data_IF_830645939078
#
_entry.id   IF_830645939078
#
_cell.length_a   1.000
_cell.length_b   1.000
_cell.length_c   1.000
_cell.angle_alpha   90.00
_cell.angle_beta   90.00
_cell.angle_gamma   90.00
#
_symmetry.space_group_name_H-M   'P 1'
#
loop_
_entity.id
_entity.type
_entity.pdbx_description
1 polymer ?
#
# COMPACT_ATOMS: atom_id res chain seq x y z
N UNK A 1 30.19 8.70 -8.71
CA UNK A 1 28.78 9.40 -9.09
C UNK A 1 27.78 9.55 -7.70
N UNK A 2 26.39 9.96 -7.53
CA UNK A 2 25.45 10.38 -6.32
C UNK A 2 24.98 9.21 -6.64
N UNK A 3 24.19 9.09 -5.41
CA UNK A 3 23.23 8.05 -4.89
C UNK A 3 22.33 7.76 -5.39
N UNK A 4 21.47 9.56 -5.75
CA UNK A 4 20.29 9.54 -6.75
C UNK A 4 20.59 8.91 -7.92
N UNK A 5 21.56 9.06 -8.23
CA UNK A 5 21.79 8.99 -9.85
C UNK A 5 22.46 7.46 -10.49
N UNK A 6 22.56 6.65 -9.14
CA UNK A 6 23.09 5.43 -8.93
C UNK A 6 21.88 4.44 -8.64
N UNK A 7 20.85 5.05 -7.57
CA UNK A 7 20.47 4.00 -6.46
C UNK A 7 18.63 4.45 -6.83
N UNK A 8 18.20 5.61 -7.41
CA UNK A 8 16.91 6.01 -7.40
C UNK A 8 16.63 6.00 -8.70
N UNK A 9 15.11 5.56 -8.82
CA UNK A 9 14.63 5.49 -10.08
C UNK A 9 14.27 6.48 -11.10
N UNK A 10 14.94 6.15 -12.26
CA UNK A 10 14.67 7.37 -13.26
C UNK A 10 13.39 8.34 -13.75
N UNK A 11 12.26 7.24 -13.23
CA UNK A 11 10.56 7.21 -13.69
C UNK A 11 10.09 7.28 -12.27
N UNK A 12 9.31 8.24 -12.46
CA UNK A 12 7.86 8.02 -11.16
C UNK A 12 6.66 7.95 -11.52
N UNK A 13 6.01 7.06 -11.51
CA UNK A 13 4.36 6.54 -11.79
C UNK A 13 3.70 7.31 -10.73
N UNK A 14 3.00 7.73 -10.74
CA UNK A 14 1.69 8.20 -9.83
C UNK A 14 0.29 7.94 -10.65
N UNK A 15 -0.23 7.12 -9.71
CA UNK A 15 -1.96 6.64 -10.08
C UNK A 15 -3.07 7.80 -9.33
N UNK A 16 -3.83 7.97 -10.63
CA UNK A 16 -4.55 9.19 -10.54
C UNK A 16 -6.13 8.48 -10.36
N UNK A 17 -6.54 8.14 -11.88
CA UNK A 17 -7.92 7.67 -12.18
C UNK A 17 -9.11 8.86 -12.26
N UNK A 18 -8.43 10.17 -12.50
CA UNK A 18 -9.76 11.30 -12.32
C UNK A 18 -9.35 11.98 -13.14
N UNK A 19 -10.47 13.09 -13.56
CA UNK A 19 -10.24 14.41 -14.76
C UNK A 19 -9.67 14.80 -13.35
N UNK A 20 -8.87 16.22 -13.77
CA UNK A 20 -7.45 16.76 -13.29
C UNK A 20 -8.19 18.27 -14.01
N UNK A 21 -8.46 19.32 -13.16
CA UNK A 21 -8.23 20.60 -13.37
C UNK A 21 -6.98 21.11 -13.62
N UNK A 22 -5.94 20.78 -12.47
CA UNK A 22 -4.67 21.72 -12.19
C UNK A 22 -4.29 20.66 -11.04
N UNK A 23 -2.34 20.19 -11.67
CA UNK A 23 -1.88 19.71 -10.07
C UNK A 23 -1.16 20.67 -9.58
N UNK A 24 -1.41 20.88 -8.27
CA UNK A 24 -0.43 21.63 -7.45
C UNK A 24 0.59 20.86 -7.05
N UNK A 25 1.63 21.62 -6.89
CA UNK A 25 3.26 20.76 -7.00
C UNK A 25 3.84 21.50 -5.91
N UNK A 26 4.49 20.91 -4.63
CA UNK A 26 4.89 21.12 -3.89
C UNK A 26 6.46 20.79 -3.81
N UNK A 27 7.59 21.39 -4.38
CA UNK A 27 8.61 21.06 -4.35
C UNK A 27 9.40 21.79 -5.42
N UNK A 28 10.08 21.40 -6.43
CA UNK A 28 10.41 22.78 -7.68
C UNK A 28 11.87 23.03 -6.98
N UNK A 29 12.20 22.00 -6.60
CA UNK A 29 14.21 22.31 -6.10
C UNK A 29 14.87 21.14 -6.37
N UNK A 30 15.85 21.31 -7.16
CA UNK A 30 17.14 20.17 -7.79
C UNK A 30 18.41 20.67 -6.91
N UNK A 31 19.20 19.42 -6.67
CA UNK A 31 19.97 19.29 -6.02
C UNK A 31 21.27 19.95 -7.11
N UNK A 32 22.28 20.66 -7.68
CA UNK A 32 22.51 21.32 -8.82
C UNK A 32 21.66 21.73 -9.36
N UNK A 33 20.80 22.41 -9.09
CA UNK A 33 19.93 23.59 -9.98
C UNK A 33 20.69 25.29 -10.38
N UNK A 34 19.57 25.76 -10.64
CA UNK A 34 20.01 27.45 -11.16
C UNK A 34 20.38 28.01 -10.04
N UNK A 35 21.16 28.66 -10.36
CA UNK A 35 20.81 30.00 -8.96
C UNK A 35 20.61 30.76 -9.91
N UNK A 36 19.73 30.95 -10.56
CA UNK A 36 19.38 32.32 -11.65
C UNK A 36 18.25 32.34 -12.33
N UNK A 37 17.01 32.89 -12.36
CA UNK A 37 15.80 32.77 -13.26
C UNK A 37 16.27 33.02 -15.06
N UNK A 38 16.39 32.15 -15.23
CA UNK A 38 17.12 31.70 -16.47
C UNK A 38 16.75 30.50 -17.03
N UNK A 39 15.95 30.07 -18.17
CA UNK A 39 15.36 28.57 -18.63
C UNK A 39 17.17 28.25 -18.78
N UNK A 40 17.14 26.89 -18.20
CA UNK A 40 18.41 26.04 -18.39
C UNK A 40 18.37 24.95 -18.95
N UNK A 41 18.42 23.47 -18.29
CA UNK A 41 18.58 22.35 -18.89
C UNK A 41 17.04 21.73 -18.78
N UNK A 42 16.30 20.59 -19.53
CA UNK A 42 15.57 19.84 -18.91
C UNK A 42 15.16 19.43 -17.65
N UNK A 43 14.84 19.49 -16.68
CA UNK A 43 14.56 18.85 -15.55
C UNK A 43 13.64 17.49 -15.33
N UNK A 44 12.34 17.79 -15.72
CA UNK A 44 11.36 16.67 -15.44
C UNK A 44 10.69 16.66 -16.93
N UNK A 45 10.31 15.40 -17.38
CA UNK A 45 9.08 15.01 -18.75
C UNK A 45 8.34 14.68 -17.77
N UNK A 46 6.83 15.62 -17.63
CA UNK A 46 5.79 14.82 -17.34
C UNK A 46 4.74 14.33 -18.21
N UNK A 47 4.29 13.16 -18.15
CA UNK A 47 3.84 12.18 -19.48
C UNK A 47 2.56 12.10 -18.52
N UNK A 48 0.98 12.78 -18.98
CA UNK A 48 -0.32 12.68 -18.83
C UNK A 48 -0.85 11.48 -19.71
N UNK A 49 -0.98 9.97 -18.82
CA UNK A 49 -1.41 9.07 -19.53
C UNK A 49 -2.97 8.93 -19.31
N UNK A 50 -3.69 9.24 -20.40
CA UNK A 50 -5.12 9.82 -20.32
C UNK A 50 -6.24 7.90 -20.21
N UNK A 51 -6.85 7.89 -19.83
CA UNK A 51 -8.11 6.59 -19.69
C UNK A 51 -8.39 6.41 -21.37
N UNK A 52 -8.33 7.07 -21.98
CA UNK A 52 -8.66 6.78 -23.54
C UNK A 52 -7.43 6.30 -24.26
N UNK A 53 -6.04 6.31 -23.45
CA UNK A 53 -5.13 5.41 -23.93
C UNK A 53 -4.39 6.39 -24.83
N UNK A 54 -4.46 7.73 -25.18
CA UNK A 54 -3.73 9.17 -25.27
C UNK A 54 -2.50 9.75 -24.54
N UNK A 55 -1.67 10.10 -24.51
CA UNK A 55 -0.73 10.70 -24.09
C UNK A 55 -0.90 12.55 -24.06
N UNK A 56 -0.59 13.26 -22.84
CA UNK A 56 0.04 14.37 -23.40
C UNK A 56 1.52 14.55 -22.67
N UNK A 57 2.26 15.07 -23.17
CA UNK A 57 3.73 15.53 -22.58
C UNK A 57 4.10 17.25 -22.55
N UNK A 58 4.53 17.73 -21.45
CA UNK A 58 5.13 18.72 -21.05
C UNK A 58 6.28 18.50 -20.64
N UNK A 59 7.45 19.60 -20.73
CA UNK A 59 8.56 19.63 -19.95
C UNK A 59 8.86 20.81 -18.73
N UNK A 60 9.36 20.43 -17.92
CA UNK A 60 9.83 21.41 -16.82
C UNK A 60 11.24 21.18 -16.61
N UNK A 61 11.36 22.88 -16.60
CA UNK A 61 13.33 23.77 -16.65
C UNK A 61 13.90 23.56 -15.52
N UNK A 62 15.05 23.53 -15.53
CA UNK A 62 15.98 24.20 -14.26
C UNK A 62 16.09 25.83 -14.74
N UNK A 63 15.82 26.29 -13.70
CA UNK A 63 15.90 27.77 -13.31
C UNK A 63 14.42 28.56 -13.89
N UNK A 64 13.29 27.59 -14.01
CA UNK A 64 11.80 28.17 -14.39
C UNK A 64 11.16 27.05 -13.21
N UNK A 65 10.68 26.21 -13.40
CA UNK A 65 9.87 25.79 -12.31
C UNK A 65 11.20 25.31 -11.04
N UNK A 66 11.79 24.44 -11.45
CA UNK A 66 13.25 24.15 -10.63
C UNK A 66 14.28 25.15 -10.44
N UNK A 67 14.55 25.23 -8.75
CA UNK A 67 16.16 26.05 -8.94
C UNK A 67 16.55 25.63 -7.47
N UNK A 68 18.12 25.76 -7.33
CA UNK A 68 19.15 25.20 -6.58
C UNK A 68 18.47 25.10 -4.80
N UNK A 69 18.37 24.39 -4.25
CA UNK A 69 17.65 23.92 -3.21
C UNK A 69 18.84 24.67 -1.89
N UNK A 70 19.61 24.90 -2.25
CA UNK A 70 20.34 25.58 -1.41
C UNK A 70 20.04 26.91 -0.61
N UNK A 71 19.42 27.55 -0.83
CA UNK A 71 19.17 28.82 -0.81
C UNK A 71 17.89 29.32 -1.58
N UNK A 72 17.00 30.44 -0.95
CA UNK A 72 15.85 31.26 -1.63
C UNK A 72 16.66 31.87 -3.24
N UNK A 73 15.87 31.06 -4.01
CA UNK A 73 16.46 31.76 -5.47
C UNK A 73 15.11 32.11 -6.13
N UNK A 74 14.74 33.10 -6.46
CA UNK A 74 12.92 33.25 -7.37
C UNK A 74 13.35 32.90 -8.74
N UNK A 75 12.95 32.14 -9.26
CA UNK A 75 12.61 31.52 -10.32
C UNK A 75 11.00 32.31 -11.35
N UNK A 76 10.76 32.20 -12.28
CA UNK A 76 9.66 32.64 -13.30
C UNK A 76 8.89 31.65 -13.09
N UNK A 77 8.59 30.27 -12.78
CA UNK A 77 7.57 29.19 -13.09
C UNK A 77 7.29 28.21 -11.96
N UNK A 78 7.90 28.89 -10.71
CA UNK A 78 7.52 28.38 -9.21
C UNK A 78 7.81 29.26 -8.27
N UNK A 79 7.06 29.42 -7.10
CA UNK A 79 6.70 30.84 -6.19
C UNK A 79 7.91 29.85 -5.06
N UNK A 80 7.92 30.80 -4.16
CA UNK A 80 9.04 30.54 -3.06
C UNK A 80 7.59 29.74 -1.65
N UNK A 81 7.72 28.56 -0.92
CA UNK A 81 7.05 28.42 0.13
C UNK A 81 7.74 28.78 1.30
N UNK A 82 7.39 29.72 1.99
CA UNK A 82 7.79 30.57 3.55
C UNK A 82 7.26 29.23 4.42
N UNK A 83 7.73 29.51 5.66
CA UNK A 83 6.92 28.51 7.08
C UNK A 83 7.37 27.18 6.98
N UNK A 84 8.21 26.44 6.48
CA UNK A 84 8.24 25.27 6.30
C UNK A 84 9.50 24.59 6.35
N UNK A 85 10.54 25.76 6.35
CA UNK A 85 11.59 25.55 6.46
C UNK A 85 12.29 26.48 7.94
N UNK A 86 12.69 25.70 9.15
CA UNK A 86 13.58 26.62 9.95
C UNK A 86 14.31 27.61 9.33
N UNK A 87 14.13 28.80 10.37
CA UNK A 87 14.38 30.06 9.71
C UNK A 87 16.46 30.24 9.58
N UNK A 88 16.77 29.23 10.51
CA UNK A 88 18.30 28.69 10.70
C UNK A 88 18.79 27.83 9.48
N UNK A 89 18.04 27.37 8.54
CA UNK A 89 18.61 25.86 8.20
C UNK A 89 18.62 26.74 6.51
N UNK A 90 19.71 26.32 5.93
CA UNK A 90 20.13 26.15 4.65
C UNK A 90 19.00 25.73 3.78
N UNK A 91 18.34 26.42 2.80
CA UNK A 91 17.10 25.86 2.57
C UNK A 91 15.96 26.56 1.66
N UNK A 92 15.29 25.91 0.26
CA UNK A 92 14.29 26.48 0.10
C UNK A 92 13.24 25.42 0.26
N UNK A 93 12.25 25.54 -0.44
CA UNK A 93 10.81 24.28 -1.31
C UNK A 93 10.37 26.12 -1.90
N UNK A 94 9.67 25.09 -3.12
CA UNK A 94 8.82 26.29 -3.99
C UNK A 94 7.21 25.28 -4.09
N UNK A 95 6.50 26.05 -4.52
CA UNK A 95 5.34 25.50 -5.58
C UNK A 95 5.35 26.28 -6.53
N UNK A 96 4.07 25.29 -7.93
CA UNK A 96 3.43 25.75 -8.91
C UNK A 96 2.74 24.80 -9.42
N UNK A 97 2.25 25.04 -10.64
CA UNK A 97 0.91 24.28 -11.22
C UNK A 97 1.27 23.67 -12.58
N UNK A 98 1.23 22.44 -12.35
CA UNK A 98 0.75 22.13 -13.93
C UNK A 98 -0.69 22.13 -14.72
N UNK A 99 -1.22 21.69 -15.61
CA UNK A 99 -2.29 22.05 -15.97
C UNK A 99 -2.41 21.80 -17.46
N UNK A 100 -3.16 20.33 -17.29
CA UNK A 100 -3.30 19.27 -18.30
C UNK A 100 -4.16 19.91 -19.29
N UNK A 101 -4.07 19.59 -20.42
CA UNK A 101 -4.73 20.44 -22.14
C UNK A 101 -6.09 19.84 -21.94
N UNK A 102 -6.30 18.53 -21.51
CA UNK A 102 -7.29 17.42 -21.85
C UNK A 102 -7.80 17.29 -20.29
N UNK A 103 -8.93 16.96 -20.43
CA UNK A 103 -10.12 17.15 -19.53
C UNK A 103 -10.54 15.39 -19.49
N UNK A 104 -9.88 14.63 -20.21
CA UNK A 104 -10.63 12.98 -19.99
C UNK A 104 -9.81 12.81 -18.44
N UNK A 105 -9.64 12.05 -17.59
CA UNK A 105 -9.82 11.45 -16.45
C UNK A 105 -8.20 10.56 -17.02
N UNK A 106 -6.98 11.26 -15.97
CA UNK A 106 -6.18 10.60 -16.02
C UNK A 106 -6.00 9.46 -15.33
N UNK A 107 -5.41 8.34 -16.12
CA UNK A 107 -4.84 7.06 -15.55
C UNK A 107 -3.71 7.35 -14.52
N UNK A 108 -2.55 7.85 -15.17
CA UNK A 108 -1.19 7.71 -14.23
C UNK A 108 -0.65 9.28 -14.95
N UNK A 109 0.33 9.59 -13.50
CA UNK A 109 1.35 10.48 -14.49
C UNK A 109 3.16 9.32 -14.22
N UNK A 110 3.61 10.05 -15.11
CA UNK A 110 5.07 9.47 -15.92
C UNK A 110 5.72 11.06 -15.10
N UNK A 111 7.05 10.79 -13.95
CA UNK A 111 7.55 11.84 -13.89
C UNK A 111 9.11 11.57 -13.96
N UNK A 112 9.50 11.86 -15.10
CA UNK A 112 10.83 11.59 -15.57
C UNK A 112 12.00 12.16 -15.30
N UNK A 113 13.07 11.85 -15.03
CA UNK A 113 14.30 13.30 -15.09
C UNK A 113 15.25 12.37 -15.96
N UNK A 114 15.69 13.43 -16.67
CA UNK A 114 16.56 13.39 -18.05
C UNK A 114 18.14 12.75 -17.52
N UNK A 115 18.79 12.57 -18.40
CA UNK A 115 20.46 12.13 -18.02
C UNK A 115 20.99 13.19 -18.14
N UNK A 116 21.10 13.70 -16.58
CA UNK A 116 22.51 15.26 -16.34
C UNK A 116 22.37 15.44 -14.72
N UNK A 117 22.78 15.95 -14.31
CA UNK A 117 23.61 16.43 -13.22
C UNK A 117 22.42 16.70 -12.35
N UNK A 118 21.20 16.82 -12.46
CA UNK A 118 20.05 17.67 -11.77
C UNK A 118 19.59 16.24 -11.02
N UNK A 119 19.26 16.59 -9.59
CA UNK A 119 18.24 15.74 -9.05
C UNK A 119 17.25 16.57 -8.49
N UNK A 120 16.34 16.41 -9.48
CA UNK A 120 14.80 17.16 -9.27
C UNK A 120 13.94 16.63 -7.83
N UNK A 121 13.24 17.52 -7.27
CA UNK A 121 12.54 16.72 -6.08
C UNK A 121 10.99 17.30 -6.11
N UNK A 122 10.10 16.76 -5.86
CA UNK A 122 8.78 16.50 -5.35
C UNK A 122 8.26 15.87 -4.19
N UNK A 123 8.32 16.68 -3.57
CA UNK A 123 7.63 16.80 -1.68
C UNK A 123 6.20 16.32 -2.05
N UNK A 124 5.33 16.83 -2.44
CA UNK A 124 3.79 16.96 -2.71
C UNK A 124 3.13 17.29 -3.94
N UNK A 125 2.18 16.36 -4.44
CA UNK A 125 1.09 16.90 -5.89
C UNK A 125 -0.05 16.63 -4.73
N UNK A 126 -0.98 17.43 -5.29
CA UNK A 126 -2.50 17.63 -5.12
C UNK A 126 -3.01 17.40 -6.54
N UNK A 127 -3.85 17.28 -6.53
CA UNK A 127 -4.85 17.56 -7.81
C UNK A 127 -6.13 18.42 -7.67
N UNK A 128 -6.96 19.52 -7.78
CA UNK A 128 -7.84 20.07 -8.16
C UNK A 128 -8.44 19.79 -8.98
N UNK A 129 -9.86 19.24 -8.40
CA UNK A 129 -10.86 18.67 -9.56
C UNK A 129 -12.12 19.29 -9.86
N UNK A 130 -12.15 19.93 -10.83
CA UNK A 130 -13.48 20.79 -11.45
C UNK A 130 -14.49 19.57 -10.89
N UNK A 131 -15.29 21.05 -10.64
CA UNK A 131 -17.17 20.53 -10.14
C UNK A 131 -17.82 19.66 -11.09
N UNK A 132 -17.33 18.96 -12.27
CA UNK A 132 -17.57 18.23 -13.15
C UNK A 132 -17.80 16.67 -12.18
N UNK A 133 -19.04 16.07 -12.72
CA UNK A 133 -19.11 14.40 -12.13
C UNK A 133 -17.78 13.84 -12.36
N UNK A 134 -17.38 13.38 -10.91
CA UNK A 134 -16.67 12.43 -10.72
C UNK A 134 -16.89 10.71 -11.65
N UNK A 135 -16.05 11.87 -12.98
CA UNK A 135 -15.86 10.60 -14.29
C UNK A 135 -15.76 9.01 -13.22
N UNK A 136 -15.94 8.18 -13.38
CA UNK A 136 -15.79 6.68 -13.17
C UNK A 136 -14.33 6.60 -14.09
N UNK A 137 -13.71 6.41 -12.79
CA UNK A 137 -12.18 5.77 -12.84
C UNK A 137 -12.31 5.12 -14.19
N UNK A 138 -11.74 5.14 -15.56
CA UNK A 138 -11.43 3.56 -16.30
C UNK A 138 -10.78 2.67 -15.85
N UNK A 139 -12.08 1.74 -16.00
CA UNK A 139 -11.52 0.41 -15.00
C UNK A 139 -10.09 0.08 -15.26
N UNK A 140 -9.80 0.24 -13.54
CA UNK A 140 -8.88 -0.14 -13.82
C UNK A 140 -7.93 -1.58 -14.49
N UNK A 141 -6.58 -1.34 -15.13
CA UNK A 141 -5.86 -3.04 -15.60
C UNK A 141 -6.32 -4.16 -15.20
N UNK A 142 -7.08 -4.66 -15.92
CA UNK A 142 -7.12 -6.03 -15.29
C UNK A 142 -6.26 -6.85 -14.75
N UNK A 143 -6.18 -7.70 -14.04
CA UNK A 143 -5.26 -7.89 -13.17
C UNK A 143 -5.19 -9.83 -13.88
N UNK A 144 -4.43 -10.02 -14.61
CA UNK A 144 -3.88 -11.43 -14.75
C UNK A 144 -3.94 -12.40 -13.41
N UNK A 145 -5.07 -13.01 -13.26
CA UNK A 145 -4.87 -13.96 -12.04
C UNK A 145 -4.12 -15.19 -12.41
N UNK A 146 -3.31 -15.87 -11.95
CA UNK A 146 -2.84 -16.93 -11.90
C UNK A 146 -3.70 -18.24 -11.98
N UNK A 147 -3.54 -19.99 -12.14
CA UNK A 147 -4.28 -20.36 -12.14
C UNK A 147 -4.56 -20.83 -10.67
N UNK A 148 -4.43 -20.50 -9.39
CA UNK A 148 -4.33 -20.52 -8.59
C UNK A 148 -5.84 -20.19 -7.58
N UNK A 149 -6.12 -18.61 -9.13
CA UNK A 149 -7.05 -18.11 -8.62
C UNK A 149 -6.97 -16.93 -6.86
N UNK A 150 -5.68 -17.12 -6.82
CA UNK A 150 -5.33 -16.32 -5.30
C UNK A 150 -5.00 -15.02 -5.59
N UNK A 151 -5.73 -13.87 -5.11
CA UNK A 151 -5.27 -11.90 -5.38
C UNK A 151 -4.41 -11.84 -4.03
N UNK A 152 -3.43 -11.38 -3.68
CA UNK A 152 -2.90 -10.51 -2.92
C UNK A 152 -3.13 -9.19 -3.03
N UNK A 153 -3.47 -8.23 -2.02
CA UNK A 153 -3.42 -7.11 -2.03
C UNK A 153 -2.27 -6.19 -1.15
N UNK A 154 -1.98 -6.10 -1.48
CA UNK A 154 -0.71 -5.18 -0.19
C UNK A 154 -1.06 -3.55 -0.69
N UNK A 155 -0.21 -2.74 0.00
CA UNK A 155 0.58 -1.29 -0.05
C UNK A 155 -0.18 -0.30 0.99
N UNK A 156 0.40 0.78 0.91
CA UNK A 156 0.03 1.50 2.42
C UNK A 156 1.53 2.18 2.91
N UNK A 157 1.58 1.80 4.38
CA UNK A 157 3.18 2.70 4.84
C UNK A 157 3.65 1.65 5.48
N UNK A 158 4.25 1.83 6.42
CA UNK A 158 4.82 1.13 7.64
C UNK A 158 5.24 -0.41 7.44
N UNK A 159 5.43 -1.12 5.61
CA UNK A 159 6.34 -2.58 5.84
C UNK A 159 6.45 -1.94 4.28
N UNK A 160 7.63 -2.94 3.72
CA UNK A 160 7.99 -3.46 2.37
C UNK A 160 7.05 -4.32 1.79
N UNK A 161 6.09 -3.72 1.26
CA UNK A 161 5.44 -4.61 0.57
C UNK A 161 5.58 -5.11 -0.72
N UNK A 162 6.78 -4.69 -1.56
CA UNK A 162 6.94 -5.00 -2.58
C UNK A 162 8.04 -6.34 -2.42
N UNK A 163 8.84 -6.18 -1.33
CA UNK A 163 9.61 -6.97 -0.44
C UNK A 163 9.34 -8.37 -0.11
N UNK A 164 8.42 -8.13 0.87
CA UNK A 164 8.12 -9.30 2.02
C UNK A 164 6.68 -9.43 1.25
N UNK A 165 5.61 -8.91 0.99
CA UNK A 165 4.64 -9.72 0.55
C UNK A 165 4.16 -9.91 -1.03
N UNK A 166 4.95 -8.97 -1.85
CA UNK A 166 4.73 -9.57 -3.16
C UNK A 166 6.20 -10.39 -3.39
N UNK A 167 7.04 -9.95 -3.48
CA UNK A 167 8.24 -11.07 -3.73
C UNK A 167 8.39 -11.86 -2.84
N UNK A 168 7.90 -12.53 -1.71
CA UNK A 168 7.52 -13.35 -0.54
C UNK A 168 6.10 -13.81 -0.41
N UNK A 169 5.50 -13.63 0.23
CA UNK A 169 4.03 -13.91 0.50
C UNK A 169 3.33 -15.16 -0.87
N UNK A 170 3.19 -13.46 -1.95
CA UNK A 170 2.60 -14.01 -3.16
C UNK A 170 3.18 -14.82 -3.70
N UNK A 171 4.44 -14.95 -4.21
CA UNK A 171 5.48 -15.95 -4.68
C UNK A 171 5.02 -17.08 -4.06
N UNK A 172 5.15 -17.33 -2.70
CA UNK A 172 5.07 -18.59 -1.71
C UNK A 172 3.72 -19.19 -1.87
N UNK A 173 2.58 -18.07 -2.47
CA UNK A 173 1.13 -18.81 -2.49
C UNK A 173 0.92 -18.68 -3.91
N UNK A 174 1.64 -18.86 -4.96
CA UNK A 174 1.66 -18.64 -6.08
C UNK A 174 0.26 -17.96 -6.39
N UNK A 175 0.28 -16.52 -6.01
CA UNK A 175 -0.60 -15.51 -5.86
C UNK A 175 -0.54 -14.28 -6.93
N UNK A 176 -1.16 -13.34 -7.94
CA UNK A 176 -1.21 -12.41 -8.27
C UNK A 176 -1.29 -11.22 -7.03
N UNK A 177 -0.48 -10.35 -7.34
CA UNK A 177 -0.39 -9.45 -6.72
C UNK A 177 -0.88 -8.13 -7.08
N UNK A 178 -1.32 -7.20 -6.48
CA UNK A 178 -1.42 -5.68 -6.44
C UNK A 178 -1.66 -4.92 -5.46
N UNK A 179 -0.63 -3.26 -5.55
CA UNK A 179 -0.58 -2.34 -4.89
C UNK A 179 -1.63 -1.84 -4.86
N UNK A 180 -2.88 -1.66 -5.94
CA UNK A 180 -3.81 -0.94 -6.24
C UNK A 180 -5.42 -1.17 -5.79
N UNK A 181 -6.18 -0.97 -4.93
CA UNK A 181 -6.80 -0.89 -4.16
C UNK A 181 -7.77 -0.99 -5.90
N UNK A 182 -7.83 -0.25 -6.63
CA UNK A 182 -8.66 -0.18 -7.56
C UNK A 182 -9.02 -1.13 -8.77
N UNK A 183 -7.91 -2.06 -8.40
CA UNK A 183 -8.19 -3.21 -9.26
C UNK A 183 -9.09 -4.11 -8.55
N UNK A 184 -8.86 -4.08 -7.21
CA UNK A 184 -9.76 -5.45 -6.64
C UNK A 184 -11.06 -5.78 -7.39
N UNK A 185 -12.35 -4.56 -7.02
CA UNK A 185 -13.71 -5.01 -7.60
C UNK A 185 -13.37 -5.54 -9.05
N UNK A 186 -12.92 -5.34 -9.67
CA UNK A 186 -12.27 -6.15 -11.38
C UNK A 186 -12.20 -7.29 -11.13
N UNK A 187 -11.05 -7.91 -10.04
CA UNK A 187 -10.44 -9.22 -10.08
C UNK A 187 -11.52 -10.24 -9.39
N UNK A 188 -12.12 -9.53 -8.12
CA UNK A 188 -13.25 -10.32 -7.45
C UNK A 188 -14.24 -11.54 -8.17
N UNK A 189 -14.55 -11.26 -9.35
CA UNK A 189 -15.41 -12.50 -9.91
C UNK A 189 -14.87 -13.58 -10.18
N UNK A 190 -13.31 -13.62 -10.43
CA UNK A 190 -12.46 -14.53 -10.81
C UNK A 190 -11.47 -14.85 -9.61
N UNK A 191 -11.64 -14.32 -8.73
CA UNK A 191 -10.76 -14.54 -7.54
C UNK A 191 -11.37 -16.18 -6.46
N UNK A 192 -10.83 -16.86 -6.52
CA UNK A 192 -11.00 -17.84 -5.27
C UNK A 192 -10.49 -17.78 -3.66
N UNK A 193 -9.17 -17.53 -3.34
CA UNK A 193 -9.08 -16.63 -2.44
C UNK A 193 -8.09 -15.41 -2.53
N UNK A 194 -8.69 -14.62 -1.68
CA UNK A 194 -8.65 -13.00 -1.65
C UNK A 194 -7.89 -12.95 -0.05
N UNK A 195 -6.20 -12.52 -0.24
CA UNK A 195 -4.96 -12.30 0.80
C UNK A 195 -5.19 -10.33 0.92
N UNK A 196 -5.83 -9.75 1.84
CA UNK A 196 -5.50 -8.61 2.24
C UNK A 196 -4.54 -8.72 3.49
N UNK A 197 -3.32 -7.35 2.70
CA UNK A 197 -2.05 -6.96 3.82
C UNK A 197 -1.99 -5.18 3.92
N UNK A 198 -2.99 -5.30 3.05
CA UNK A 198 -2.44 -3.62 2.95
C UNK A 198 -3.35 -2.75 3.76
N UNK A 199 -2.92 -1.29 4.21
CA UNK A 199 -3.24 -0.60 5.27
C UNK A 199 -3.74 0.54 4.34
N UNK A 200 -3.14 0.93 3.06
CA UNK A 200 -3.95 2.13 2.42
C UNK A 200 -5.63 1.49 2.49
N UNK A 201 -6.71 2.73 2.04
CA UNK A 201 -8.05 2.49 2.45
C UNK A 201 -8.24 1.88 1.28
N UNK A 202 -9.64 1.07 1.00
CA UNK A 202 -10.07 0.53 -0.10
C UNK A 202 -11.34 1.63 -0.24
N UNK A 203 -11.33 2.62 -1.23
CA UNK A 203 -12.35 3.72 -1.14
C UNK A 203 -13.67 3.40 -2.00
N UNK A 204 -13.25 2.47 -3.14
CA UNK A 204 -14.30 2.07 -3.90
C UNK A 204 -15.37 0.61 -2.89
N UNK A 205 -16.47 1.45 -3.11
CA UNK A 205 -17.96 0.79 -2.44
C UNK A 205 -17.81 -0.70 -3.11
N UNK A 206 -17.70 -0.41 -4.37
CA UNK A 206 -18.11 -1.88 -5.10
C UNK A 206 -16.48 -3.00 -4.58
N UNK A 207 -15.57 -2.62 -4.95
CA UNK A 207 -14.29 -3.70 -3.95
C UNK A 207 -14.86 -3.52 -2.55
N UNK A 208 -15.52 -2.68 -1.68
CA UNK A 208 -15.82 -3.03 -0.40
C UNK A 208 -16.91 -4.39 0.00
N UNK A 209 -18.10 -4.06 -0.96
CA UNK A 209 -19.25 -5.19 -1.24
C UNK A 209 -18.68 -6.33 -2.00
N UNK A 210 -18.11 -6.05 -3.08
CA UNK A 210 -17.21 -7.20 -3.12
C UNK A 210 -16.56 -8.55 -2.49
N UNK A 211 -15.80 -8.02 -1.43
CA UNK A 211 -15.22 -8.63 -0.56
C UNK A 211 -15.88 -9.48 0.38
N UNK A 212 -17.10 -8.86 0.71
CA UNK A 212 -17.98 -9.64 1.58
C UNK A 212 -18.76 -10.39 0.50
N UNK A 213 -19.44 -10.11 -0.85
CA UNK A 213 -20.07 -10.84 -1.38
C UNK A 213 -19.15 -12.16 -1.89
N UNK A 214 -17.40 -12.25 -1.88
CA UNK A 214 -16.55 -13.09 -2.27
C UNK A 214 -16.57 -14.09 -0.95
N UNK A 215 -16.91 -13.87 0.33
CA UNK A 215 -17.34 -14.38 1.46
C UNK A 215 -18.19 -15.55 1.92
N UNK A 216 -19.21 -14.59 1.21
CA UNK A 216 -20.74 -14.68 1.32
C UNK A 216 -21.26 -16.09 0.00
N UNK A 217 -20.19 -15.89 -0.94
CA UNK A 217 -20.06 -17.16 -1.94
C UNK A 217 -18.65 -18.37 -1.92
N UNK A 218 -18.88 -18.27 -0.02
CA UNK A 218 -17.96 -19.47 0.04
C UNK A 218 -16.88 -19.54 0.02
N UNK A 219 -16.12 -18.37 -0.87
CA UNK A 219 -14.73 -18.39 -1.09
C UNK A 219 -13.65 -17.69 0.12
N UNK A 220 -12.64 -18.28 0.14
CA UNK A 220 -11.74 -17.89 1.11
C UNK A 220 -11.11 -16.07 1.53
N UNK A 221 -11.05 -15.90 2.22
CA UNK A 221 -10.62 -14.33 2.41
C UNK A 221 -9.52 -14.80 3.47
N UNK A 222 -8.20 -14.18 3.63
CA UNK A 222 -7.06 -14.15 4.37
C UNK A 222 -6.67 -13.22 4.53
N UNK A 223 -6.78 -12.86 5.92
CA UNK A 223 -6.35 -11.22 6.74
C UNK A 223 -5.09 -11.38 7.19
N UNK A 224 -3.87 -10.68 6.92
CA UNK A 224 -2.22 -10.51 7.12
C UNK A 224 -1.51 -9.29 7.84
N UNK A 225 -1.57 -9.18 8.78
CA UNK A 225 -0.71 -8.43 9.61
C UNK A 225 -1.35 -6.92 9.19
N UNK A 226 -1.12 -6.11 8.35
CA UNK A 226 -2.12 -5.02 8.52
C UNK A 226 -3.41 -4.45 8.67
N UNK A 227 -3.65 -5.67 7.82
CA UNK A 227 -5.23 -5.89 7.41
C UNK A 227 -5.92 -6.49 8.60
N UNK A 228 -5.26 -6.77 10.20
CA UNK A 228 -6.15 -7.04 11.51
C UNK A 228 -6.37 -5.94 11.98
N UNK A 229 -5.58 -4.68 11.53
CA UNK A 229 -6.12 -3.34 12.02
C UNK A 229 -7.28 -2.59 12.13
N UNK A 230 -7.33 -1.55 13.46
CA UNK A 230 -8.06 -1.02 12.96
C UNK A 230 -8.04 -0.09 11.70
N UNK A 231 -7.54 -0.16 10.72
CA UNK A 231 -7.22 0.76 9.76
C UNK A 231 -8.39 1.67 8.86
N UNK A 232 -9.74 1.26 8.89
CA UNK A 232 -10.36 1.98 8.06
C UNK A 232 -11.82 2.45 9.01
N UNK A 233 -11.75 3.73 9.55
CA UNK A 233 -12.59 4.03 10.25
C UNK A 233 -14.28 4.25 9.99
N UNK A 234 -14.22 4.24 8.07
CA UNK A 234 -14.94 4.97 7.48
C UNK A 234 -15.71 3.35 7.14
N UNK A 235 -15.09 2.26 7.63
CA UNK A 235 -15.65 1.03 7.21
C UNK A 235 -15.85 -0.04 8.11
N UNK A 236 -16.30 0.15 9.36
CA UNK A 236 -16.11 -0.71 10.35
C UNK A 236 -16.70 -2.28 10.83
N UNK A 237 -17.69 -1.94 9.25
CA UNK A 237 -18.42 -3.62 9.31
C UNK A 237 -16.92 -4.15 9.05
N UNK A 238 -16.08 -3.74 7.95
CA UNK A 238 -14.75 -4.76 8.21
C UNK A 238 -14.23 -5.33 9.09
N UNK A 239 -13.60 -4.81 10.20
CA UNK A 239 -13.28 -5.39 11.53
C UNK A 239 -14.38 -5.94 12.22
N UNK A 240 -15.76 -5.56 12.28
CA UNK A 240 -16.79 -6.06 13.04
C UNK A 240 -16.93 -7.54 12.61
N UNK A 241 -17.23 -7.54 10.96
CA UNK A 241 -17.65 -8.93 10.36
C UNK A 241 -16.63 -9.99 10.02
N UNK A 242 -15.79 -9.19 9.51
CA UNK A 242 -14.37 -9.77 8.68
C UNK A 242 -13.07 -10.45 9.74
N UNK A 243 -13.02 -9.88 10.30
CA UNK A 243 -12.23 -9.66 11.65
C UNK A 243 -11.97 -10.13 12.75
N UNK A 244 -13.96 -10.00 13.05
CA UNK A 244 -14.27 -10.02 13.98
C UNK A 244 -13.61 -9.22 15.47
N UNK A 245 -12.98 -8.14 14.82
CA UNK A 245 -12.05 -7.20 16.13
C UNK A 245 -11.10 -6.54 15.22
N UNK A 246 -9.65 -6.51 16.02
CA UNK A 246 -8.79 -5.58 15.11
C UNK A 246 -7.96 -5.48 16.57
N UNK A 247 -6.39 -5.15 16.12
CA UNK A 247 -5.55 -4.19 16.75
C UNK A 247 -5.85 -2.49 16.75
N UNK A 248 -5.24 -1.78 17.58
CA UNK A 248 -5.04 -0.76 18.01
C UNK A 248 -3.47 -0.13 18.65
N UNK A 249 -2.99 -1.37 18.75
CA UNK A 249 -1.44 -1.21 19.63
C UNK A 249 -0.57 -2.79 19.52
N UNK A 250 0.92 -2.55 19.50
CA UNK A 250 1.31 -3.98 19.45
C UNK A 250 2.50 -3.59 20.29
N UNK A 251 3.72 -4.42 20.73
CA UNK A 251 4.51 -4.75 21.25
C UNK A 251 5.71 -4.18 20.46
N UNK A 252 6.77 -3.33 20.69
CA UNK A 252 7.74 -2.83 19.88
C UNK A 252 8.51 -4.04 19.44
N UNK A 253 8.91 -4.33 18.29
CA UNK A 253 9.67 -5.59 17.29
C UNK A 253 10.58 -6.06 18.44
N UNK A 254 10.41 -7.62 18.65
CA UNK A 254 11.08 -8.19 19.51
C UNK A 254 11.10 -9.87 19.22
N UNK A 255 11.92 -10.66 19.51
CA UNK A 255 11.52 -11.70 19.48
C UNK A 255 11.07 -12.27 20.81
N UNK A 256 9.94 -12.80 20.49
CA UNK A 256 8.90 -13.80 21.75
C UNK A 256 8.27 -14.80 20.86
N UNK A 257 7.23 -15.97 22.15
CA UNK A 257 7.13 -16.85 21.87
C UNK A 257 5.98 -17.09 21.22
N UNK A 258 5.77 -17.50 20.21
CA UNK A 258 4.28 -18.14 19.42
C UNK A 258 4.11 -19.41 19.71
N UNK A 259 2.86 -20.10 20.49
CA UNK A 259 2.23 -21.26 20.97
C UNK A 259 1.11 -21.94 20.13
N UNK A 260 1.16 -22.71 19.61
CA UNK A 260 0.13 -23.41 18.55
C UNK A 260 -1.23 -24.22 20.35
N UNK A 261 -2.15 -23.48 19.82
CA UNK A 261 -3.25 -24.15 20.92
C UNK A 261 -4.31 -25.03 20.36
N UNK A 262 -4.15 -25.14 19.03
CA UNK A 262 -5.09 -26.42 18.46
C UNK A 262 -4.10 -26.91 17.48
N UNK A 263 -3.63 -28.32 18.02
CA UNK A 263 -3.11 -28.84 16.78
C UNK A 263 -3.84 -29.73 15.76
N UNK A 264 -5.08 -29.77 16.07
CA UNK A 264 -5.60 -30.84 15.12
C UNK A 264 -5.92 -29.89 13.53
N UNK A 265 -6.07 -28.81 14.12
CA UNK A 265 -6.48 -27.63 12.86
C UNK A 265 -5.35 -27.77 11.59
N UNK A 266 -6.17 -28.44 10.29
CA UNK A 266 -5.34 -28.32 9.09
C UNK A 266 -4.20 -26.71 9.45
N UNK A 267 -4.73 -25.77 9.71
CA UNK A 267 -3.93 -24.39 9.80
C UNK A 267 -2.82 -24.92 10.11
N UNK A 268 -2.57 -25.97 11.44
CA UNK A 268 -1.48 -25.71 11.97
C UNK A 268 -0.63 -27.28 11.70
N UNK A 269 -1.07 -27.53 10.70
CA UNK A 269 -0.88 -29.14 10.66
C UNK A 269 0.89 -28.77 10.05
N UNK A 270 1.98 -29.84 11.33
CA UNK A 270 3.47 -29.33 10.63
C UNK A 270 3.93 -28.27 10.74
N UNK A 271 3.40 -27.63 11.72
CA UNK A 271 3.86 -26.20 12.13
C UNK A 271 4.59 -26.55 13.88
N UNK A 272 5.58 -26.28 14.57
CA UNK A 272 5.78 -26.53 15.64
C UNK A 272 5.22 -25.96 16.79
N UNK A 273 5.39 -27.06 17.68
CA UNK A 273 4.13 -26.74 18.97
C UNK A 273 4.32 -25.50 19.91
N UNK A 274 5.38 -25.20 19.92
CA UNK A 274 5.91 -23.70 19.82
C UNK A 274 7.21 -23.22 19.26
N UNK A 275 7.08 -21.97 19.06
CA UNK A 275 8.52 -21.45 18.65
C UNK A 275 9.00 -20.16 18.53
N UNK A 276 10.12 -19.43 17.90
CA UNK A 276 10.21 -17.97 18.74
C UNK A 276 10.69 -16.85 17.10
N UNK A 277 9.68 -16.46 17.46
CA UNK A 277 9.80 -14.82 15.99
C UNK A 277 10.33 -13.76 16.81
N UNK A 278 10.72 -13.09 15.85
CA UNK A 278 11.13 -11.86 15.84
C UNK A 278 10.48 -10.83 15.40
N UNK A 279 9.14 -10.36 15.61
CA UNK A 279 8.31 -9.65 14.92
C UNK A 279 7.11 -8.68 16.14
N UNK A 280 6.35 -8.04 15.51
CA UNK A 280 5.26 -7.17 16.23
C UNK A 280 3.97 -8.02 17.36
N UNK A 281 4.15 -8.28 18.31
CA UNK A 281 3.04 -9.04 19.26
C UNK A 281 1.98 -8.13 18.86
N UNK A 282 0.75 -7.84 18.30
CA UNK A 282 -0.99 -7.27 18.21
C UNK A 282 -1.15 -7.31 19.03
N UNK A 283 -1.90 -6.49 19.84
CA UNK A 283 -2.42 -6.59 21.02
C UNK A 283 -4.07 -6.62 20.53
N UNK A 284 -4.28 -7.69 19.58
CA UNK A 284 -5.96 -8.16 19.35
C UNK A 284 -7.01 -7.69 19.99
N UNK A 285 -8.18 -7.22 20.04
CA UNK A 285 -8.97 -6.79 20.47
C UNK A 285 -10.09 -7.43 19.78
N UNK A 286 -10.90 -8.48 20.65
CA UNK A 286 -12.37 -8.93 19.68
C UNK A 286 -13.44 -7.98 20.25
N UNK A 287 -14.13 -7.90 19.16
CA UNK A 287 -15.34 -7.03 18.54
C UNK A 287 -16.41 -7.83 19.86
N UNK A 288 -17.24 -7.27 20.46
CA UNK A 288 -18.12 -7.76 21.53
C UNK A 288 -19.56 -8.63 21.09
N UNK A 289 -20.02 -7.71 19.42
CA UNK A 289 -20.83 -7.69 18.62
C UNK A 289 -20.03 -8.44 17.16
N UNK A 290 -19.26 -9.27 16.80
CA UNK A 290 -18.49 -9.24 16.02
C UNK A 290 -18.90 -10.95 16.09
N UNK A 291 -18.63 -11.81 14.97
CA UNK A 291 -18.95 -13.12 15.37
C UNK A 291 -17.81 -13.85 16.31
N UNK A 292 -17.78 -14.89 16.45
CA UNK A 292 -16.77 -15.75 17.42
C UNK A 292 -15.51 -15.56 16.36
N UNK A 293 -14.85 -16.42 16.97
CA UNK A 293 -13.00 -16.48 16.71
C UNK A 293 -12.84 -17.94 16.92
N UNK A 294 -12.44 -18.61 16.42
CA UNK A 294 -10.90 -19.94 17.01
C UNK A 294 -10.12 -19.67 17.06
N UNK A 295 -9.41 -19.50 17.86
CA UNK A 295 -7.72 -19.26 18.14
C UNK A 295 -6.80 -20.86 17.82
N UNK A 296 -6.16 -20.56 16.89
CA UNK A 296 -4.83 -21.28 16.77
C UNK A 296 -3.66 -21.45 17.16
N UNK A 297 -3.20 -20.15 17.50
CA UNK A 297 -1.96 -19.97 17.75
C UNK A 297 -2.47 -18.73 18.86
N UNK A 298 -1.49 -18.61 19.48
CA UNK A 298 -1.40 -17.43 20.49
C UNK A 298 0.63 -17.22 20.56
N UNK A 299 0.09 -15.52 20.88
CA UNK A 299 2.02 -15.51 21.62
C UNK A 299 1.39 -14.67 22.62
N UNK A 300 2.41 -14.69 23.51
CA UNK A 300 2.81 -14.31 24.82
C UNK A 300 3.02 -12.43 25.26
N UNK A 301 2.83 -11.98 25.76
CA UNK A 301 3.18 -10.23 25.77
C UNK A 301 4.26 -10.45 26.90
N UNK A 302 5.59 -10.03 25.97
CA UNK A 302 6.67 -9.67 27.09
C UNK A 302 6.84 -8.82 28.41
N UNK A 303 5.81 -8.03 28.12
CA UNK A 303 5.55 -6.71 28.83
C UNK A 303 3.93 -6.71 29.89
N UNK A 304 3.19 -7.60 29.71
CA UNK A 304 1.72 -8.16 30.23
C UNK A 304 1.49 -9.15 30.58
N UNK A 305 2.43 -10.15 29.90
CA UNK A 305 2.17 -11.42 30.19
C UNK A 305 0.47 -12.30 29.79
N UNK A 306 -0.16 -11.26 28.70
CA UNK A 306 -1.08 -11.53 28.31
C UNK A 306 -1.20 -12.37 27.10
N UNK A 307 -2.33 -13.30 26.91
CA UNK A 307 -1.77 -13.73 25.45
C UNK A 307 -2.60 -13.35 24.25
N UNK A 308 -2.39 -13.12 23.65
CA UNK A 308 -3.22 -12.26 22.16
C UNK A 308 -2.75 -13.07 20.96
N UNK A 309 -4.31 -13.50 20.56
CA UNK A 309 -4.50 -14.42 19.05
C UNK A 309 -3.81 -13.83 18.30
N UNK A 310 -2.77 -15.09 17.49
CA UNK A 310 -1.19 -14.93 16.75
C UNK A 310 -2.34 -15.47 15.21
N UNK A 311 -2.89 -16.74 15.45
CA UNK A 311 -3.41 -17.53 14.26
C UNK A 311 -4.52 -17.56 14.82
N UNK A 312 -6.10 -17.21 13.74
CA UNK A 312 -7.28 -17.74 14.32
C UNK A 312 -8.16 -17.60 13.18
N UNK A 313 -9.23 -18.14 13.00
CA UNK A 313 -10.74 -18.24 12.30
C UNK A 313 -11.79 -17.30 12.48
N UNK A 314 -12.13 -17.18 11.72
CA UNK A 314 -13.26 -16.04 12.20
C UNK A 314 -14.60 -17.30 11.85
N UNK A 315 -15.60 -17.37 12.42
CA UNK A 315 -17.10 -17.98 12.24
C UNK A 315 -18.01 -17.37 11.15
N UNK A 316 -18.06 -17.64 10.01
CA UNK A 316 -18.73 -17.16 9.26
C UNK A 316 -19.70 -18.09 8.42
N UNK A 317 -20.83 -18.28 8.22
CA UNK A 317 -21.54 -19.45 8.07
C UNK A 317 -21.69 -19.98 6.58
N UNK A 318 -20.98 -19.01 5.70
CA UNK A 318 -21.09 -19.78 4.35
C UNK A 318 -19.12 -19.76 3.79
N UNK A 319 -18.20 -18.63 3.69
CA UNK A 319 -17.08 -18.70 3.38
C UNK A 319 -15.73 -19.20 4.96
N UNK A 320 -14.83 -18.91 4.38
CA UNK A 320 -13.65 -19.20 5.20
C UNK A 320 -12.57 -17.92 5.29
N UNK A 321 -12.74 -17.46 7.03
CA UNK A 321 -11.82 -16.25 7.28
C UNK A 321 -10.84 -16.74 7.83
N UNK A 322 -9.41 -16.52 7.92
CA UNK A 322 -8.26 -16.51 8.69
C UNK A 322 -7.42 -15.34 8.78
N UNK A 323 -7.14 -15.16 10.25
CA UNK A 323 -6.44 -13.77 10.04
C UNK A 323 -4.93 -14.58 11.06
N UNK A 324 -3.83 -13.76 10.54
CA UNK A 324 -2.32 -14.40 11.07
C UNK A 324 -2.00 -12.57 11.29
N UNK A 325 -1.72 -12.35 12.42
CA UNK A 325 -1.07 -10.76 12.92
C UNK A 325 0.89 -11.24 12.73
N UNK A 326 1.48 -11.97 12.45
CA UNK A 326 2.42 -11.85 11.83
C UNK A 326 2.73 -11.70 10.45
N UNK A 327 3.82 -10.62 10.26
CA UNK A 327 4.33 -10.36 9.07
C UNK A 327 5.06 -9.24 9.30
N UNK A 328 5.76 -8.33 10.07
CA UNK A 328 6.13 -6.95 10.14
C UNK A 328 7.15 -6.77 9.01
N UNK A 329 8.65 -7.88 8.97
CA UNK A 329 10.05 -7.98 8.20
C UNK A 329 10.16 -9.41 8.24
N UNK A 330 11.13 -9.45 7.10
CA UNK A 330 12.30 -10.85 7.20
C UNK A 330 12.03 -11.64 8.14
N UNK A 331 11.95 -10.96 9.40
CA UNK A 331 12.56 -11.68 10.35
C UNK A 331 11.31 -12.99 10.70
N UNK A 332 10.18 -12.49 10.04
CA UNK A 332 8.45 -13.03 10.41
C UNK A 332 8.87 -13.93 9.35
N UNK A 333 8.84 -12.82 7.47
CA UNK A 333 8.61 -13.48 6.18
C UNK A 333 9.86 -14.52 6.06
N UNK A 334 11.25 -15.20 6.87
CA UNK A 334 11.77 -16.14 6.63
C UNK A 334 11.67 -17.44 7.12
N UNK A 335 10.92 -17.05 8.68
CA UNK A 335 10.49 -17.99 9.59
C UNK A 335 9.79 -19.32 8.95
N UNK A 336 10.20 -20.36 9.09
CA UNK A 336 9.72 -21.68 8.52
C UNK A 336 8.27 -21.86 9.01
N UNK A 337 8.17 -22.03 10.08
CA UNK A 337 6.97 -21.72 10.88
C UNK A 337 6.17 -21.09 9.95
N UNK A 338 6.33 -19.69 10.02
CA UNK A 338 5.33 -18.95 8.92
C UNK A 338 5.02 -18.81 8.09
N UNK A 339 6.20 -18.98 7.10
CA UNK A 339 5.50 -20.01 5.60
C UNK A 339 4.73 -20.94 5.93
N UNK A 340 5.05 -21.96 6.68
CA UNK A 340 3.79 -23.01 6.69
C UNK A 340 2.61 -22.54 7.03
N UNK A 341 2.19 -22.16 8.00
CA UNK A 341 0.94 -21.29 8.48
C UNK A 341 0.59 -20.14 7.61
N UNK A 342 0.76 -19.63 6.67
CA UNK A 342 0.61 -19.61 5.23
C UNK A 342 -0.04 -20.37 4.27
N UNK A 343 1.08 -21.00 4.05
CA UNK A 343 0.55 -22.23 3.37
C UNK A 343 -0.70 -23.09 3.73
N UNK A 344 -0.57 -23.20 4.71
CA UNK A 344 -2.15 -24.32 5.27
C UNK A 344 -3.22 -23.66 5.49
N UNK A 345 -3.01 -22.02 6.22
CA UNK A 345 -4.33 -21.12 5.77
C UNK A 345 -4.84 -20.93 4.42
N UNK A 346 -3.56 -20.43 3.28
CA UNK A 346 -4.54 -20.40 2.26
C UNK A 346 -4.56 -21.48 1.90
N UNK A 347 -4.23 -22.65 1.70
CA UNK A 347 -4.97 -23.92 0.99
C UNK A 347 -6.58 -24.44 2.03
N UNK A 348 -6.68 -23.83 3.64
CA UNK A 348 -7.73 -24.12 4.07
C UNK A 348 -9.19 -23.15 3.76
N UNK A 349 -8.14 -22.24 3.66
CA UNK A 349 -9.50 -20.84 3.10
C UNK A 349 -9.83 -21.24 1.91
N UNK A 350 -9.28 -21.80 0.98
CA UNK A 350 -9.19 -21.85 -0.73
C UNK A 350 -10.25 -23.19 -0.71
N UNK A 351 -10.13 -24.28 0.18
CA UNK A 351 -10.92 -25.54 0.18
C UNK A 351 -10.13 -26.94 -0.31
N UNK A 352 -8.94 -26.41 -0.31
CA UNK A 352 -7.91 -27.40 -1.04
C UNK A 352 -7.37 -28.62 -0.01
#
# INVERSE_FOLDING_TARGET
EWFCKTSLPQAVEVPLGFAVDKLHVLGGIAAWGSAVDKKGRPAVKVTYHYADGKTETQVLYDGVEFSDWIKRIDVSGSKFVDGLIEANRPGQLRWFTLQPKRKEPIHHLSLESYDNILAPTFLAITAEVGGGEKGQSAPAPKLDLPASKTLLVGGGSSHDFEKWFNKGDAALLGAAYTSNPAQIAGALPEVNLLVLTNNQPISDPAARKGIFDLVEAGKGLMLLHPACWYNWKDWPEYNKQLVAGGSRGHEKLQEFEVIVTDEASPITAGVSKSFKVKDELYQFMKDPAGPDIQVLVKGKSLETGKEYPVVYTVNHPKGRIVCITLGHDGAAHDHPDYKKLLQNAAAWAAKK
#
